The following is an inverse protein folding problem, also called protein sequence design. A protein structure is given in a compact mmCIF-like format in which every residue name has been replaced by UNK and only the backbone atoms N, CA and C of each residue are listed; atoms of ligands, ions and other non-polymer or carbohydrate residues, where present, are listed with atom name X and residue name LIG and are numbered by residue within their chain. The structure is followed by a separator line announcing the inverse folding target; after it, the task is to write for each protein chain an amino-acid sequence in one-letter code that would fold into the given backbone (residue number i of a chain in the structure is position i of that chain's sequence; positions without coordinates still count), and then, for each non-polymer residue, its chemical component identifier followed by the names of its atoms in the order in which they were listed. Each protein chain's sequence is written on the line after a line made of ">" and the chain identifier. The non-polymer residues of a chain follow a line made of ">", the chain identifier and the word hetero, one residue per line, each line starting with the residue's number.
data_IF_393647125948
#
_entry.id   IF_393647125948
#
_cell.length_a   1.000
_cell.length_b   1.000
_cell.length_c   1.000
_cell.angle_alpha   90.00
_cell.angle_beta   90.00
_cell.angle_gamma   90.00
#
_symmetry.space_group_name_H-M   'P 1'
#
loop_
_entity.id
_entity.type
_entity.pdbx_description
1 polymer ?
#
# COMPACT_ATOMS: atom_id res chain seq x y z
N UNK A 1 -81.43 -0.85 -1.41
CA UNK A 1 -80.50 -1.11 -2.42
C UNK A 1 -78.89 -2.40 -2.51
N UNK A 2 -79.32 -3.41 -3.28
CA UNK A 2 -78.28 -4.72 -2.99
C UNK A 2 -76.52 -3.81 -3.60
N UNK A 3 -75.96 -4.72 -2.89
CA UNK A 3 -74.60 -4.68 -2.72
C UNK A 3 -74.28 -6.00 -3.86
N UNK A 4 -74.00 -5.80 -5.08
CA UNK A 4 -73.63 -6.41 -5.82
C UNK A 4 -71.88 -7.05 -6.02
N UNK A 5 -71.71 -7.85 -5.08
CA UNK A 5 -70.16 -8.38 -5.36
C UNK A 5 -70.10 -9.15 -6.27
N UNK A 6 -69.22 -8.08 -7.44
CA UNK A 6 -68.78 -9.40 -8.50
C UNK A 6 -67.54 -9.92 -8.10
N UNK A 7 -67.03 -11.16 -8.05
CA UNK A 7 -66.25 -12.15 -7.54
C UNK A 7 -65.79 -12.54 -8.95
N UNK A 8 -64.43 -11.73 -9.15
CA UNK A 8 -63.26 -12.24 -10.36
C UNK A 8 -62.29 -12.91 -9.53
N UNK A 9 -62.51 -14.44 -9.88
CA UNK A 9 -61.45 -14.86 -9.92
C UNK A 9 -60.26 -15.30 -10.71
N UNK A 10 -59.05 -14.25 -9.94
CA UNK A 10 -58.31 -14.87 -10.79
C UNK A 10 -56.66 -14.37 -10.36
N UNK A 11 -55.72 -15.57 -10.10
CA UNK A 11 -54.59 -15.50 -9.14
C UNK A 11 -53.29 -14.60 -9.81
N UNK A 12 -53.56 -13.50 -8.95
CA UNK A 12 -52.03 -12.90 -8.97
C UNK A 12 -52.40 -12.18 -7.51
N UNK A 13 -51.43 -12.11 -6.43
CA UNK A 13 -51.38 -11.89 -5.26
C UNK A 13 -51.69 -9.88 -5.42
N UNK A 14 -53.01 -9.09 -4.82
CA UNK A 14 -52.99 -8.20 -4.82
C UNK A 14 -52.13 -7.15 -3.79
N UNK A 15 -51.29 -6.84 -4.34
CA UNK A 15 -50.40 -5.98 -3.78
C UNK A 15 -51.60 -4.51 -2.94
N UNK A 16 -51.58 -4.62 -1.70
CA UNK A 16 -52.45 -3.44 -1.14
C UNK A 16 -51.59 -2.27 -0.89
N UNK A 17 -51.62 -1.51 -2.15
CA UNK A 17 -50.68 0.01 -2.00
C UNK A 17 -51.73 1.16 -1.06
N UNK A 18 -51.35 1.63 0.10
CA UNK A 18 -51.32 2.83 0.45
C UNK A 18 -52.00 4.09 0.21
N UNK A 19 -53.23 4.22 0.04
CA UNK A 19 -53.64 5.64 -0.92
C UNK A 19 -53.16 6.74 -0.49
N UNK A 20 -52.15 7.15 0.64
CA UNK A 20 -51.93 7.83 1.39
C UNK A 20 -50.44 8.12 -0.29
N UNK A 21 -50.09 7.12 -0.32
CA UNK A 21 -48.50 7.19 -1.49
C UNK A 21 -48.74 7.06 -2.80
N UNK A 22 -50.05 7.57 -3.18
CA UNK A 22 -50.50 8.07 -4.68
C UNK A 22 -50.51 9.79 -4.82
N UNK A 23 -50.01 9.99 -5.66
CA UNK A 23 -50.78 11.49 -6.06
C UNK A 23 -51.84 11.65 -6.92
N UNK A 24 -52.65 12.87 -6.90
CA UNK A 24 -53.79 13.40 -7.34
C UNK A 24 -54.06 12.80 -8.55
N UNK A 25 -53.35 12.22 -9.34
CA UNK A 25 -54.00 11.34 -10.74
C UNK A 25 -53.21 9.51 -10.45
N UNK A 26 -53.33 9.02 -9.01
CA UNK A 26 -53.36 7.76 -9.00
C UNK A 26 -52.09 7.21 -9.35
N UNK A 27 -50.54 7.73 -10.07
CA UNK A 27 -49.51 7.01 -9.80
C UNK A 27 -48.43 6.92 -8.00
N UNK A 28 -47.33 5.99 -7.87
CA UNK A 28 -46.98 6.07 -6.90
C UNK A 28 -46.36 7.63 -6.62
N UNK A 29 -46.07 8.11 -5.64
CA UNK A 29 -44.87 9.17 -5.25
C UNK A 29 -43.70 7.90 -5.27
N UNK A 30 -43.55 8.19 -6.18
CA UNK A 30 -41.62 7.86 -6.51
C UNK A 30 -40.95 8.91 -5.27
N UNK A 31 -40.86 8.11 -4.28
CA UNK A 31 -39.61 8.81 -3.24
C UNK A 31 -38.75 8.38 -3.99
N UNK A 32 -38.41 8.99 -4.38
CA UNK A 32 -36.60 9.05 -5.25
C UNK A 32 -35.50 9.54 -4.40
N UNK A 33 -35.71 9.32 -3.39
CA UNK A 33 -34.08 9.73 -2.52
C UNK A 33 -33.49 8.26 -2.90
N UNK A 34 -32.86 8.83 -3.90
CA UNK A 34 -32.00 7.96 -4.47
C UNK A 34 -31.06 8.35 -3.14
N UNK A 35 -30.45 8.09 -1.72
CA UNK A 35 -29.37 8.54 -1.06
C UNK A 35 -28.02 8.06 -1.90
N UNK A 36 -27.32 9.46 -1.54
CA UNK A 36 -25.94 9.28 -2.40
C UNK A 36 -25.02 8.65 -1.63
N UNK A 37 -24.40 7.63 -1.64
CA UNK A 37 -23.46 6.73 -0.60
C UNK A 37 -22.80 7.55 0.05
N UNK A 38 -22.51 7.28 1.41
CA UNK A 38 -21.97 8.52 2.12
C UNK A 38 -20.07 8.30 1.10
N UNK A 39 -20.00 9.10 1.87
CA UNK A 39 -18.21 9.97 1.48
C UNK A 39 -18.31 10.25 0.14
N UNK A 40 -16.81 10.57 -0.38
CA UNK A 40 -16.63 11.57 -1.67
C UNK A 40 -15.74 10.72 -2.89
N UNK A 41 -15.93 10.83 -3.87
CA UNK A 41 -15.77 10.20 -5.28
C UNK A 41 -13.64 10.53 -4.80
N UNK A 42 -13.88 11.62 -4.59
CA UNK A 42 -12.35 12.39 -4.23
C UNK A 42 -11.48 11.50 -3.14
N UNK A 43 -12.29 11.03 -2.40
CA UNK A 43 -11.67 10.76 -0.80
C UNK A 43 -11.79 9.07 -1.27
N UNK A 44 -12.46 8.58 -1.74
CA UNK A 44 -11.92 7.12 -2.29
C UNK A 44 -11.05 7.17 -2.94
N UNK A 45 -10.55 7.49 -4.11
CA UNK A 45 -9.53 7.89 -5.22
C UNK A 45 -8.33 8.19 -4.58
N UNK A 46 -8.26 9.14 -3.17
CA UNK A 46 -7.26 9.10 -2.13
C UNK A 46 -6.97 8.28 -1.32
N UNK A 47 -7.82 7.50 -0.62
CA UNK A 47 -7.55 6.39 0.42
C UNK A 47 -7.06 5.12 -0.60
N UNK A 48 -7.56 4.99 -2.04
CA UNK A 48 -7.22 3.92 -2.62
C UNK A 48 -5.98 3.70 -3.17
N UNK A 49 -5.45 4.91 -3.99
CA UNK A 49 -4.11 5.17 -4.27
C UNK A 49 -3.11 5.13 -2.76
N UNK A 50 -3.27 5.98 -1.77
CA UNK A 50 -2.68 5.51 -0.75
C UNK A 50 -2.12 4.42 -0.47
N UNK A 51 -3.42 3.55 0.04
CA UNK A 51 -3.26 2.25 0.68
C UNK A 51 -2.50 1.40 -0.50
N UNK A 52 -2.89 1.66 -1.25
CA UNK A 52 -1.96 0.80 -2.85
C UNK A 52 -0.47 0.69 -2.68
N UNK A 53 -0.44 2.43 -2.72
CA UNK A 53 1.21 2.59 -2.57
C UNK A 53 2.09 2.06 -1.12
N UNK A 54 1.52 2.33 -0.37
CA UNK A 54 2.03 1.85 1.19
C UNK A 54 2.32 0.65 0.93
N UNK A 55 1.41 -0.27 0.88
CA UNK A 55 1.57 -1.80 0.45
C UNK A 55 2.25 -2.33 -0.36
N UNK A 56 2.41 -1.71 -1.57
CA UNK A 56 3.50 -1.49 -2.44
C UNK A 56 4.66 -1.31 -2.33
N UNK A 57 5.03 -0.27 -1.77
CA UNK A 57 5.97 0.42 -1.04
C UNK A 57 6.54 -0.92 -0.39
N UNK A 58 5.93 -1.16 0.84
CA UNK A 58 6.30 -1.86 2.07
C UNK A 58 6.84 -2.67 1.41
N UNK A 59 6.21 -3.60 0.83
CA UNK A 59 6.15 -5.17 -0.29
C UNK A 59 7.91 -5.00 -0.52
N UNK A 60 8.24 -4.01 -1.66
CA UNK A 60 9.17 -3.51 -2.27
C UNK A 60 10.55 -3.56 -1.17
N UNK A 61 10.45 -2.12 -0.11
CA UNK A 61 11.73 -2.35 1.03
C UNK A 61 11.70 -3.89 1.92
N UNK A 62 10.40 -4.20 2.41
CA UNK A 62 10.32 -5.93 2.75
C UNK A 62 11.49 -6.59 1.82
N UNK A 63 11.33 -6.61 0.38
CA UNK A 63 12.20 -7.77 0.02
C UNK A 63 13.37 -7.12 -0.59
N UNK A 64 13.60 -5.69 -0.51
CA UNK A 64 15.04 -5.67 -0.91
C UNK A 64 15.52 -5.86 0.40
N UNK A 65 15.00 -5.45 1.95
CA UNK A 65 15.68 -5.89 3.00
C UNK A 65 16.20 -7.64 3.17
N UNK A 66 15.34 -8.15 2.88
CA UNK A 66 15.59 -9.29 2.87
C UNK A 66 16.48 -9.94 2.00
N UNK A 67 16.82 -9.85 0.71
CA UNK A 67 17.57 -10.22 -0.24
C UNK A 67 19.25 -9.64 0.50
N UNK A 68 18.76 -8.11 1.07
CA UNK A 68 20.40 -7.68 0.82
C UNK A 68 20.77 -8.36 2.46
N UNK A 69 19.67 -8.61 3.31
CA UNK A 69 19.88 -9.13 4.54
C UNK A 69 21.06 -10.72 4.22
N UNK A 70 20.38 -10.95 3.07
CA UNK A 70 20.83 -12.55 2.51
C UNK A 70 22.59 -12.77 2.26
N UNK A 71 22.93 -10.95 1.04
CA UNK A 71 23.68 -11.28 0.48
C UNK A 71 24.83 -10.58 1.81
N UNK A 72 24.53 -10.33 2.68
CA UNK A 72 25.11 -9.81 3.97
C UNK A 72 25.19 -10.85 4.75
N UNK A 73 25.58 -12.17 4.47
CA UNK A 73 24.67 -13.02 5.79
C UNK A 73 24.62 -12.52 6.99
N UNK A 74 23.49 -11.57 7.24
CA UNK A 74 22.54 -11.26 8.39
C UNK A 74 21.21 -11.90 8.39
N UNK A 75 20.35 -11.84 9.61
CA UNK A 75 19.48 -12.21 9.57
C UNK A 75 17.96 -11.00 9.66
N UNK A 76 17.43 -11.15 8.55
CA UNK A 76 16.37 -10.31 8.47
C UNK A 76 15.48 -10.37 9.94
N UNK A 77 15.22 -9.15 9.79
CA UNK A 77 13.85 -8.45 11.28
C UNK A 77 12.99 -7.83 10.40
N UNK A 78 11.61 -8.03 10.42
CA UNK A 78 10.64 -6.98 10.11
C UNK A 78 10.63 -6.00 11.00
N UNK A 79 10.13 -4.78 10.11
CA UNK A 79 9.66 -3.59 10.75
C UNK A 79 8.30 -3.12 10.24
N UNK A 80 8.16 -2.32 10.52
CA UNK A 80 6.59 -1.66 9.91
C UNK A 80 7.21 -0.31 9.13
N UNK A 81 8.27 -0.13 9.31
CA UNK A 81 8.65 1.17 8.38
C UNK A 81 10.51 0.44 8.56
N UNK A 82 10.76 0.09 6.96
CA UNK A 82 11.84 0.09 6.47
C UNK A 82 13.03 1.10 5.59
N UNK A 83 14.49 0.98 5.82
CA UNK A 83 14.85 2.48 5.28
C UNK A 83 15.14 2.20 3.67
N UNK A 84 15.05 3.25 3.27
CA UNK A 84 15.24 3.37 1.54
C UNK A 84 16.43 3.41 1.13
N UNK A 85 16.76 2.60 1.10
CA UNK A 85 18.52 1.80 0.79
C UNK A 85 18.99 2.38 -0.30
N UNK A 86 17.91 3.02 -1.49
CA UNK A 86 18.34 3.94 -2.51
C UNK A 86 18.67 4.97 -2.69
N UNK A 87 18.38 6.38 -1.58
CA UNK A 87 18.40 7.20 -1.39
C UNK A 87 19.87 7.56 -0.67
N UNK A 88 20.44 8.75 -1.00
CA UNK A 88 21.86 9.26 -0.23
C UNK A 88 21.72 9.64 0.65
N UNK A 89 22.74 9.09 1.53
CA UNK A 89 22.78 9.92 2.92
C UNK A 89 21.78 9.74 4.04
N UNK A 90 21.42 11.32 4.69
CA UNK A 90 20.48 11.24 5.80
C UNK A 90 18.92 10.87 5.27
N UNK A 91 19.08 10.71 3.67
CA UNK A 91 17.43 10.55 3.20
C UNK A 91 17.51 9.26 3.34
N UNK A 92 18.25 8.18 3.37
CA UNK A 92 17.61 6.49 3.52
C UNK A 92 17.25 6.57 5.25
N UNK A 93 16.70 7.39 6.17
CA UNK A 93 16.15 7.06 7.02
C UNK A 93 14.92 7.75 7.36
N UNK A 94 14.40 8.24 6.19
CA UNK A 94 13.13 9.15 6.30
C UNK A 94 12.36 7.74 6.29
N UNK A 95 11.12 7.87 6.84
CA UNK A 95 10.21 7.35 7.16
C UNK A 95 8.78 7.29 6.18
N UNK A 96 9.01 7.01 4.74
CA UNK A 96 8.38 7.23 4.00
C UNK A 96 6.94 6.30 3.88
N UNK A 97 7.21 5.38 4.25
CA UNK A 97 5.60 4.49 4.51
C UNK A 97 4.64 5.69 5.55
N UNK A 98 5.84 5.55 6.75
CA UNK A 98 4.55 6.62 7.49
C UNK A 98 4.41 7.80 6.99
N UNK A 99 5.15 8.82 6.65
CA UNK A 99 4.61 10.04 5.90
C UNK A 99 3.43 9.96 4.84
N UNK A 100 3.60 8.66 3.58
CA UNK A 100 2.03 8.93 2.82
C UNK A 100 0.92 8.54 3.61
N UNK A 101 1.48 7.16 4.37
CA UNK A 101 0.03 7.27 5.73
C UNK A 101 -0.45 8.15 6.15
N UNK A 102 0.34 8.90 6.74
CA UNK A 102 -0.16 10.60 7.66
C UNK A 102 -0.49 11.49 6.27
N UNK A 103 -0.05 11.74 5.31
CA UNK A 103 -0.14 12.85 4.24
C UNK A 103 -1.82 12.25 3.67
N UNK A 104 -2.04 11.04 3.44
CA UNK A 104 -3.16 10.41 2.94
C UNK A 104 -3.90 10.80 3.34
N UNK A 105 -3.63 10.08 5.01
CA UNK A 105 -5.15 9.66 5.36
C UNK A 105 -5.43 11.34 6.17
N UNK A 106 -4.81 12.39 6.07
CA UNK A 106 -4.82 13.66 6.69
C UNK A 106 -5.83 14.47 5.25
N UNK A 107 -5.73 13.78 3.60
CA UNK A 107 -6.08 14.78 2.90
C UNK A 107 -7.54 14.07 2.76
N UNK A 108 -7.52 12.73 3.08
CA UNK A 108 -8.93 11.58 2.99
C UNK A 108 -9.75 12.69 4.32
N UNK A 109 -9.35 13.15 5.66
CA UNK A 109 -10.00 13.76 6.33
C UNK A 109 -10.54 14.63 6.21
N UNK A 110 -9.31 15.62 5.60
CA UNK A 110 -9.56 17.17 5.14
C UNK A 110 -11.53 16.88 3.65
N UNK A 111 -10.89 16.36 3.14
CA UNK A 111 -12.04 15.62 2.22
C UNK A 111 -13.30 15.50 2.63
N UNK A 112 -13.46 14.58 3.52
CA UNK A 112 -14.39 14.31 4.53
C UNK A 112 -15.30 15.42 5.28
N UNK A 113 -14.31 16.28 5.71
CA UNK A 113 -14.70 17.69 6.83
C UNK A 113 -14.75 18.57 5.55
N UNK A 114 -14.59 18.82 4.42
CA UNK A 114 -15.09 19.72 3.50
C UNK A 114 -16.58 19.39 3.11
N UNK A 115 -16.55 18.11 2.62
CA UNK A 115 -18.17 17.89 2.58
C UNK A 115 -18.97 17.80 3.28
N UNK A 116 -18.87 17.76 4.83
CA UNK A 116 -19.77 18.28 5.81
C UNK A 116 -20.49 19.72 6.36
N UNK A 117 -19.42 20.44 4.97
CA UNK A 117 -19.53 21.62 5.13
C UNK A 117 -20.72 22.19 4.29
N UNK A 118 -20.50 21.69 3.45
CA UNK A 118 -21.62 21.82 2.47
C UNK A 118 -23.23 22.00 2.89
N UNK A 119 -24.55 22.98 2.62
CA UNK A 119 -25.62 22.87 3.22
C UNK A 119 -26.23 21.86 2.62
N UNK A 120 -27.16 20.98 3.69
CA UNK A 120 -27.92 19.72 3.93
C UNK A 120 -27.02 18.34 3.94
N UNK A 121 -25.62 18.18 4.26
CA UNK A 121 -24.67 17.10 4.19
C UNK A 121 -24.57 16.33 5.44
N UNK A 122 -24.92 17.10 6.74
CA UNK A 122 -24.92 16.98 8.39
C UNK A 122 -26.08 15.96 8.82
N UNK A 123 -27.01 15.71 7.90
CA UNK A 123 -28.25 14.44 8.15
C UNK A 123 -27.41 12.90 7.54
N UNK A 124 -26.43 13.20 7.09
CA UNK A 124 -26.09 12.08 6.65
C UNK A 124 -24.99 11.04 7.76
N UNK A 125 -25.20 10.18 8.74
CA UNK A 125 -24.55 9.82 9.45
C UNK A 125 -23.29 8.75 8.61
N UNK A 126 -23.26 8.68 7.85
CA UNK A 126 -21.73 7.93 6.94
C UNK A 126 -20.51 8.79 7.55
N UNK A 127 -20.61 9.97 7.26
CA UNK A 127 -19.76 11.18 6.59
C UNK A 127 -18.31 11.10 8.09
N UNK A 128 -19.03 10.98 9.38
CA UNK A 128 -18.32 10.67 10.36
C UNK A 128 -17.54 9.47 11.12
N UNK A 129 -17.92 8.43 10.48
CA UNK A 129 -17.15 7.12 10.40
C UNK A 129 -16.05 7.42 9.28
N UNK A 130 -15.78 8.08 8.32
CA UNK A 130 -14.98 7.92 7.53
C UNK A 130 -13.79 8.70 8.55
N UNK A 131 -14.46 9.93 8.90
CA UNK A 131 -13.56 10.74 9.99
C UNK A 131 -13.13 10.01 10.72
N UNK A 132 -13.23 9.27 11.49
CA UNK A 132 -12.92 8.30 12.53
C UNK A 132 -11.78 7.68 12.15
N UNK A 133 -11.82 7.07 10.98
CA UNK A 133 -11.17 5.80 10.07
C UNK A 133 -9.58 6.64 9.93
N UNK A 134 -10.33 7.99 9.61
CA UNK A 134 -9.18 9.04 9.07
C UNK A 134 -7.99 8.93 9.91
N UNK A 135 -8.97 9.45 11.46
CA UNK A 135 -8.12 10.11 12.39
C UNK A 135 -7.06 8.60 13.07
N UNK A 136 -7.54 7.57 13.13
CA UNK A 136 -7.17 6.45 13.12
C UNK A 136 -5.71 5.99 12.54
N UNK A 137 -5.67 6.29 11.15
CA UNK A 137 -5.05 6.23 10.40
C UNK A 137 -3.80 7.24 10.71
N UNK A 138 -3.77 8.61 10.73
CA UNK A 138 -3.27 9.90 10.94
C UNK A 138 -2.49 9.74 12.20
N UNK A 139 -2.59 9.13 13.56
CA UNK A 139 -2.05 9.09 14.28
C UNK A 139 -1.26 7.80 14.86
N UNK A 140 -1.63 6.53 13.68
CA UNK A 140 -0.78 5.49 13.41
C UNK A 140 0.12 5.98 12.33
N UNK A 141 0.01 7.43 11.80
CA UNK A 141 1.40 7.68 11.57
C UNK A 141 2.53 8.19 11.81
N UNK A 142 1.89 9.19 12.50
CA UNK A 142 2.93 10.13 14.25
C UNK A 142 3.39 9.11 14.39
N UNK A 143 2.60 8.08 14.91
CA UNK A 143 3.57 6.95 15.96
C UNK A 143 4.71 6.34 15.36
N UNK A 144 4.63 5.88 13.90
CA UNK A 144 5.72 5.37 13.21
C UNK A 144 6.38 6.37 13.18
N UNK A 145 6.37 7.45 12.83
CA UNK A 145 7.22 8.89 12.72
C UNK A 145 8.48 8.96 13.60
N UNK A 146 7.43 9.14 15.01
CA UNK A 146 8.46 8.99 16.75
C UNK A 146 9.40 8.22 16.45
N UNK A 147 8.48 6.69 16.12
CA UNK A 147 9.52 5.73 16.67
C UNK A 147 10.79 5.67 14.93
N UNK A 148 10.26 5.99 14.36
CA UNK A 148 11.70 6.33 13.24
C UNK A 148 12.63 6.76 13.99
N UNK A 149 12.85 7.69 15.21
CA UNK A 149 13.56 8.47 15.90
C UNK A 149 14.70 7.29 16.57
N UNK A 150 15.56 7.28 16.31
CA UNK A 150 16.27 6.02 17.52
C UNK A 150 16.52 6.64 18.85
N UNK A 151 16.07 8.03 19.69
CA UNK A 151 15.91 8.18 20.60
C UNK A 151 14.53 8.03 21.73
N UNK A 152 13.35 7.81 20.54
CA UNK A 152 12.03 8.27 20.94
C UNK A 152 11.72 5.66 21.27
N UNK A 153 12.69 4.99 19.94
CA UNK A 153 12.86 3.82 20.08
C UNK A 153 13.50 3.15 21.42
N UNK A 154 13.90 4.08 21.96
CA UNK A 154 14.88 3.44 23.04
C UNK A 154 14.06 3.48 24.52
N UNK A 155 13.01 4.13 24.43
CA UNK A 155 12.23 4.30 25.55
C UNK A 155 10.56 3.68 25.19
N UNK A 156 10.27 3.49 24.28
CA UNK A 156 8.59 2.78 23.43
C UNK A 156 9.29 0.76 23.44
N UNK A 157 8.36 0.54 23.87
CA UNK A 157 8.24 -0.98 23.97
C UNK A 157 8.42 -1.17 22.47
N UNK A 158 9.33 -2.36 22.02
CA UNK A 158 9.80 -3.15 20.47
C UNK A 158 7.74 -3.28 20.39
N UNK A 159 7.56 -3.04 19.32
CA UNK A 159 6.24 -3.79 18.79
C UNK A 159 4.85 -2.75 18.92
N UNK A 160 5.30 -1.45 19.27
CA UNK A 160 4.34 -0.01 19.76
C UNK A 160 3.68 -0.01 18.30
N UNK A 161 4.46 0.25 17.55
CA UNK A 161 4.29 0.53 15.72
C UNK A 161 3.33 -0.87 15.25
N UNK A 162 3.63 -2.04 15.79
CA UNK A 162 2.71 -2.57 15.01
C UNK A 162 1.56 -2.82 15.67
N UNK A 163 1.04 -2.51 17.24
CA UNK A 163 -0.06 -2.34 17.64
C UNK A 163 -0.93 -0.86 17.52
N UNK A 164 -0.04 0.33 17.40
CA UNK A 164 -0.88 1.20 16.41
C UNK A 164 -0.93 0.66 15.43
N UNK A 165 -0.70 0.19 14.45
CA UNK A 165 -1.23 -0.08 13.08
C UNK A 165 -2.36 -1.12 13.38
N UNK A 166 -2.07 -1.79 13.80
CA UNK A 166 -3.29 -3.14 14.65
C UNK A 166 -4.27 -2.50 14.93
N UNK A 167 -4.65 -1.13 15.87
CA UNK A 167 -5.50 -0.88 16.29
C UNK A 167 -6.56 -0.02 14.83
N UNK A 168 -5.77 0.94 14.08
CA UNK A 168 -6.07 1.37 12.76
C UNK A 168 -7.38 0.60 12.21
N UNK A 169 -6.92 -0.49 11.98
CA UNK A 169 -7.63 -2.00 11.00
C UNK A 169 -8.16 -2.15 11.75
N UNK A 170 -8.41 -2.14 13.33
CA UNK A 170 -9.69 -2.88 14.06
C UNK A 170 -10.55 -1.48 14.21
N UNK A 171 -10.25 -0.61 14.20
CA UNK A 171 -11.04 0.69 14.23
C UNK A 171 -11.93 1.00 12.93
N UNK A 172 -11.34 0.36 12.00
CA UNK A 172 -12.02 0.36 10.52
C UNK A 172 -12.64 -0.94 10.30
N UNK A 173 -12.31 -1.91 10.80
CA UNK A 173 -13.11 -3.37 10.40
C UNK A 173 -14.53 -2.60 11.98
N UNK A 174 -13.98 -2.33 13.01
CA UNK A 174 -15.53 -1.83 14.05
C UNK A 174 -16.26 -0.53 12.88
N UNK A 175 -15.91 -0.06 12.27
CA UNK A 175 -16.46 1.00 11.47
C UNK A 175 -17.55 0.35 10.06
N UNK A 176 -16.73 -0.43 9.61
CA UNK A 176 -17.37 -1.26 8.40
C UNK A 176 -18.47 -2.29 8.93
N UNK A 177 -18.13 -3.15 10.38
CA UNK A 177 -19.11 -4.14 10.39
C UNK A 177 -20.75 -2.98 10.79
N UNK A 178 -20.38 -2.00 11.59
CA UNK A 178 -21.46 -1.35 11.92
C UNK A 178 -22.26 -0.63 10.66
N UNK A 179 -21.34 0.20 10.09
CA UNK A 179 -21.76 0.52 8.42
C UNK A 179 -22.82 -0.64 7.65
N UNK A 180 -23.21 -1.84 7.78
CA UNK A 180 -23.73 -2.90 7.55
C UNK A 180 -25.42 -2.75 7.66
N UNK A 181 -25.76 -2.11 8.76
CA UNK A 181 -26.82 -1.84 9.29
C UNK A 181 -28.15 -1.72 8.51
N UNK A 182 -27.89 -0.98 7.63
CA UNK A 182 -29.19 -0.58 6.76
C UNK A 182 -28.75 -0.60 5.08
N UNK A 183 -28.09 -1.01 4.28
CA UNK A 183 -27.04 -1.00 3.32
C UNK A 183 -28.12 -2.13 2.45
N UNK A 184 -28.05 -2.29 1.05
CA UNK A 184 -28.56 -2.62 -0.47
C UNK A 184 -28.09 -3.89 -0.50
N UNK A 185 -27.89 -4.95 -0.97
CA UNK A 185 -27.72 -5.85 -1.12
C UNK A 185 -26.19 -5.73 -1.85
N UNK A 186 -25.78 -5.05 -2.72
CA UNK A 186 -24.57 -5.30 -3.64
C UNK A 186 -23.60 -4.13 -2.80
N UNK A 187 -24.24 -2.97 -1.72
CA UNK A 187 -23.35 -1.90 -0.98
C UNK A 187 -22.88 -3.03 0.13
N UNK A 188 -23.90 -3.80 1.02
CA UNK A 188 -23.60 -4.27 1.99
C UNK A 188 -22.89 -5.51 1.22
N UNK A 189 -22.61 -5.95 -0.06
CA UNK A 189 -21.52 -6.83 -0.01
C UNK A 189 -20.30 -6.26 -0.16
N UNK A 190 -20.07 -5.56 -1.40
CA UNK A 190 -18.44 -4.20 -1.16
C UNK A 190 -18.35 -4.31 0.02
N UNK A 191 -19.21 -3.75 1.20
CA UNK A 191 -18.15 -3.00 2.51
C UNK A 191 -17.79 -4.66 3.39
N UNK A 192 -18.96 -5.64 3.17
CA UNK A 192 -18.55 -6.90 3.84
C UNK A 192 -17.16 -7.37 3.43
N UNK A 193 -16.72 -7.40 2.18
CA UNK A 193 -15.53 -7.74 1.23
C UNK A 193 -14.42 -6.67 1.78
N UNK A 194 -14.37 -5.69 1.74
CA UNK A 194 -13.70 -4.51 2.86
C UNK A 194 -13.11 -4.91 3.95
N UNK A 195 -14.73 -5.14 4.85
CA UNK A 195 -14.10 -5.72 6.23
C UNK A 195 -13.21 -6.79 6.22
N UNK A 196 -13.13 -7.57 4.75
CA UNK A 196 -12.73 -9.23 5.28
C UNK A 196 -11.36 -8.74 5.02
N UNK A 197 -10.59 -7.26 4.09
CA UNK A 197 -9.36 -6.65 4.03
C UNK A 197 -8.99 -6.24 5.66
N UNK A 198 -9.67 -5.58 5.96
CA UNK A 198 -8.97 -5.18 7.12
C UNK A 198 -8.77 -6.20 7.96
N UNK A 199 -9.62 -7.00 8.43
CA UNK A 199 -9.39 -7.68 9.35
C UNK A 199 -8.22 -8.77 8.74
N UNK A 200 -7.74 -9.54 7.17
CA UNK A 200 -6.69 -9.95 6.82
C UNK A 200 -5.26 -8.92 7.14
N UNK A 201 -5.29 -7.62 6.99
CA UNK A 201 -4.67 -6.57 7.35
C UNK A 201 -4.05 -6.94 8.83
N UNK A 202 -5.25 -6.69 10.17
CA UNK A 202 -5.04 -6.93 11.31
C UNK A 202 -4.42 -8.19 12.10
N UNK A 203 -4.89 -9.02 11.08
CA UNK A 203 -4.08 -10.60 11.23
C UNK A 203 -2.84 -10.59 10.98
N UNK A 204 -2.32 -10.23 9.73
CA UNK A 204 -1.10 -9.83 8.83
C UNK A 204 -0.29 -9.35 9.81
N UNK A 205 -0.90 -7.93 10.48
CA UNK A 205 -0.11 -7.74 11.80
C UNK A 205 0.55 -8.43 13.29
N UNK A 206 -0.35 -8.99 13.47
CA UNK A 206 0.11 -9.91 14.45
C UNK A 206 0.92 -10.99 14.34
N UNK A 207 0.22 -11.32 12.64
CA UNK A 207 1.52 -12.46 12.26
C UNK A 207 2.86 -12.48 12.15
N UNK A 208 2.66 -11.11 11.81
CA UNK A 208 4.59 -10.46 12.02
C UNK A 208 4.59 -10.28 12.66
N UNK A 209 4.14 -9.45 13.76
CA UNK A 209 4.91 -9.05 15.19
C UNK A 209 5.53 -10.12 16.04
N UNK A 210 4.70 -11.19 15.32
CA UNK A 210 5.33 -12.38 16.12
C UNK A 210 6.38 -13.21 15.22
N UNK A 211 6.16 -13.59 13.87
CA UNK A 211 7.18 -13.93 13.51
C UNK A 211 8.07 -13.07 12.32
N UNK A 212 8.56 -11.96 13.02
CA UNK A 212 9.38 -10.79 12.56
C UNK A 212 10.51 -11.62 11.73
N UNK A 213 10.89 -12.92 11.77
CA UNK A 213 12.13 -13.23 10.96
C UNK A 213 11.74 -13.66 9.90
N UNK A 214 10.31 -14.12 9.51
CA UNK A 214 9.83 -14.50 8.47
C UNK A 214 9.45 -13.08 7.31
N UNK A 215 10.40 -12.99 5.93
CA UNK A 215 9.46 -12.33 5.36
C UNK A 215 8.25 -12.35 4.66
N UNK A 216 7.78 -13.40 4.88
CA UNK A 216 6.51 -13.70 4.18
C UNK A 216 5.46 -13.22 5.00
N UNK A 217 5.26 -13.06 6.63
CA UNK A 217 4.68 -12.30 6.87
C UNK A 217 4.65 -11.01 6.75
N UNK A 218 5.55 -10.03 6.08
CA UNK A 218 5.74 -8.43 5.68
C UNK A 218 5.12 -8.56 4.44
N UNK A 219 5.15 -9.73 3.93
CA UNK A 219 4.81 -9.68 2.36
C UNK A 219 2.87 -10.47 2.20
N UNK A 220 2.62 -10.76 3.21
CA UNK A 220 1.66 -10.79 3.44
C UNK A 220 0.21 -9.66 3.72
N UNK A 221 1.65 -8.83 4.57
CA UNK A 221 0.76 -7.49 5.30
C UNK A 221 1.27 -6.83 3.85
N UNK A 222 1.70 -6.77 3.39
CA UNK A 222 2.05 -5.76 1.91
C UNK A 222 0.41 -6.19 1.14
N UNK A 223 0.33 -7.33 0.96
CA UNK A 223 -0.92 -8.01 -0.14
C UNK A 223 -1.95 -7.44 0.92
N UNK A 224 -2.13 -7.82 1.76
CA UNK A 224 -3.88 -7.23 2.58
C UNK A 224 -3.79 -5.48 2.21
N UNK A 225 -2.59 -5.21 2.61
CA UNK A 225 -2.47 -2.95 2.41
C UNK A 225 -3.01 -3.44 0.98
N UNK A 226 -2.42 -4.08 -0.43
CA UNK A 226 -2.90 -3.49 -1.23
C UNK A 226 -4.17 -3.90 -1.96
N UNK A 227 -4.29 -4.93 -1.30
CA UNK A 227 -5.75 -5.76 -1.85
C UNK A 227 -7.09 -4.77 -1.09
N UNK A 228 -6.63 -3.98 0.37
CA UNK A 228 -7.62 -2.69 0.73
C UNK A 228 -7.63 -1.56 -0.51
N UNK A 229 -6.40 -1.13 -0.87
CA UNK A 229 -6.45 -0.27 -1.87
C UNK A 229 -6.95 -0.75 -3.32
N UNK A 230 -6.58 -1.69 -3.85
CA UNK A 230 -7.15 -2.17 -5.06
C UNK A 230 -9.03 -2.36 -5.12
N UNK A 231 -9.46 -2.67 -3.96
CA UNK A 231 -10.70 -2.98 -3.71
C UNK A 231 -11.54 -1.74 -3.07
N UNK A 232 -11.43 -0.72 -2.62
CA UNK A 232 -11.82 0.68 -2.42
C UNK A 232 -11.80 1.37 -4.10
N UNK A 233 -10.66 1.42 -4.64
CA UNK A 233 -11.10 1.55 -5.97
C UNK A 233 -12.34 1.08 -6.79
N UNK A 234 -12.06 -0.25 -6.57
CA UNK A 234 -13.58 -0.96 -7.53
C UNK A 234 -15.03 -0.93 -6.33
N UNK A 235 -15.01 -0.24 -5.30
CA UNK A 235 -16.24 -0.22 -4.11
C UNK A 235 -16.28 1.29 -4.68
N UNK A 236 -15.74 2.12 -4.98
CA UNK A 236 -15.84 3.21 -5.33
C UNK A 236 -16.73 3.57 -6.58
N UNK A 237 -15.67 3.06 -7.94
CA UNK A 237 -16.22 2.50 -9.30
C UNK A 237 -17.71 2.12 -9.40
N UNK A 238 -18.01 0.69 -8.36
CA UNK A 238 -19.38 0.87 -8.10
C UNK A 238 -20.28 0.94 -7.82
N UNK A 239 -20.19 2.29 -6.64
CA UNK A 239 -21.64 3.14 -5.80
C UNK A 239 -21.61 4.23 -6.55
N UNK A 240 -20.66 4.74 -6.91
CA UNK A 240 -20.60 6.55 -7.50
C UNK A 240 -20.75 6.37 -8.87
N UNK A 241 -20.91 5.16 -9.95
CA UNK A 241 -21.16 5.30 -11.28
C UNK A 241 -20.10 6.21 -12.36
N UNK A 242 -19.25 6.45 -12.04
CA UNK A 242 -18.35 8.03 -12.43
C UNK A 242 -18.69 8.15 -13.75
N UNK A 243 -19.29 9.57 -14.09
CA UNK A 243 -19.47 9.47 -15.80
C UNK A 243 -20.74 9.11 -16.38
N UNK A 244 -22.12 8.34 -15.59
CA UNK A 244 -23.21 7.97 -16.09
C UNK A 244 -23.93 8.27 -14.42
N UNK A 245 -25.43 8.69 -15.32
CA UNK A 245 -26.28 9.49 -14.15
C UNK A 245 -27.26 7.97 -13.66
N UNK A 246 -27.32 7.00 -14.54
CA UNK A 246 -27.57 5.71 -13.98
C UNK A 246 -27.29 4.49 -13.38
N UNK A 247 -27.44 4.13 -12.47
CA UNK A 247 -26.15 2.70 -11.62
C UNK A 247 -26.35 1.89 -13.08
N UNK A 248 -25.05 0.93 -13.07
CA UNK A 248 -24.96 0.41 -14.22
C UNK A 248 -25.47 -1.03 -14.12
N UNK A 249 -26.07 -1.15 -12.69
CA UNK A 249 -26.54 -2.67 -12.21
C UNK A 249 -27.66 -2.66 -11.14
N UNK A 250 -28.57 -3.60 -11.21
CA UNK A 250 -29.41 -3.41 -10.04
C UNK A 250 -28.91 -4.25 -8.79
N UNK A 251 -28.90 -2.89 -7.87
CA UNK A 251 -28.39 -2.72 -6.45
C UNK A 251 -28.79 -4.16 -5.68
N UNK A 252 -30.17 -4.26 -5.84
CA UNK A 252 -30.71 -5.71 -4.64
C UNK A 252 -30.91 -7.33 -5.97
N UNK A 253 -30.20 -7.30 -6.83
CA UNK A 253 -30.15 -8.24 -7.61
C UNK A 253 -29.01 -9.59 -7.26
N UNK A 254 -29.65 -10.80 -6.51
CA UNK A 254 -28.16 -11.63 -6.34
C UNK A 254 -27.14 -12.28 -7.71
N UNK A 255 -27.62 -11.48 -9.09
CA UNK A 255 -26.54 -11.92 -9.99
C UNK A 255 -25.38 -11.26 -9.58
N UNK A 256 -26.08 -9.74 -9.43
CA UNK A 256 -24.69 -8.83 -9.08
C UNK A 256 -24.04 -8.64 -8.16
N UNK A 257 -24.51 -9.22 -6.62
CA UNK A 257 -24.04 -9.45 -5.56
C UNK A 257 -23.02 -10.89 -6.06
N UNK A 258 -23.02 -11.80 -6.37
CA UNK A 258 -22.23 -12.77 -7.22
C UNK A 258 -21.06 -12.23 -8.00
N UNK A 259 -21.52 -11.28 -8.80
CA UNK A 259 -20.47 -10.48 -9.16
C UNK A 259 -19.24 -10.06 -9.34
N UNK A 260 -19.65 -9.48 -7.68
CA UNK A 260 -18.91 -8.30 -7.16
C UNK A 260 -18.32 -9.42 -6.16
N UNK A 261 -18.64 -10.48 -5.78
CA UNK A 261 -17.97 -11.26 -5.20
C UNK A 261 -16.56 -12.16 -6.16
N UNK A 262 -17.31 -12.40 -7.23
CA UNK A 262 -16.13 -12.82 -8.49
C UNK A 262 -15.35 -11.72 -8.42
N UNK A 263 -15.18 -10.26 -8.60
CA UNK A 263 -14.59 -9.32 -9.07
C UNK A 263 -13.46 -9.04 -7.53
N UNK A 264 -14.13 -9.48 -6.67
CA UNK A 264 -12.78 -9.59 -5.52
C UNK A 264 -12.17 -10.52 -5.15
N UNK A 265 -12.74 -11.82 -6.00
CA UNK A 265 -11.50 -13.19 -6.35
C UNK A 265 -10.56 -12.73 -7.35
N UNK A 266 -11.02 -11.99 -8.41
CA UNK A 266 -9.93 -11.44 -9.18
C UNK A 266 -8.54 -10.46 -8.50
N UNK A 267 -9.05 -9.80 -7.56
CA UNK A 267 -8.15 -8.69 -6.88
C UNK A 267 -7.20 -9.51 -6.50
N UNK A 268 -7.37 -10.58 -5.16
CA UNK A 268 -6.92 -11.59 -5.06
C UNK A 268 -6.09 -12.05 -5.63
N UNK A 269 -6.31 -12.89 -6.49
CA UNK A 269 -5.35 -13.31 -7.54
C UNK A 269 -4.54 -12.33 -8.25
N UNK A 270 -4.73 -11.04 -8.53
CA UNK A 270 -3.86 -10.09 -9.43
C UNK A 270 -3.34 -9.68 -8.21
N UNK A 271 -3.58 -9.08 -6.99
CA UNK A 271 -2.36 -9.21 -5.98
C UNK A 271 -1.41 -10.11 -5.97
N UNK A 272 -1.90 -11.15 -5.66
CA UNK A 272 -0.50 -12.22 -5.16
C UNK A 272 -0.18 -12.19 -6.25
N UNK A 273 -0.71 -12.27 -7.65
CA UNK A 273 0.44 -12.66 -8.57
C UNK A 273 1.63 -11.16 -8.61
N UNK A 274 0.97 -9.92 -8.43
CA UNK A 274 1.79 -8.93 -8.42
C UNK A 274 3.12 -9.24 -7.24
N UNK A 275 3.11 -9.49 -5.91
CA UNK A 275 3.47 -10.25 -4.83
C UNK A 275 4.47 -10.99 -4.92
N UNK A 276 3.91 -11.76 -5.70
CA UNK A 276 4.83 -13.17 -6.72
C UNK A 276 5.61 -12.41 -7.86
N UNK A 277 5.48 -11.25 -8.64
CA UNK A 277 6.32 -11.21 -9.40
C UNK A 277 7.80 -10.44 -8.57
N UNK A 278 7.19 -9.21 -7.78
CA UNK A 278 7.87 -8.37 -6.89
C UNK A 278 9.16 -9.48 -6.45
N UNK A 279 9.29 -10.27 -5.83
CA UNK A 279 9.25 -11.55 -5.12
C UNK A 279 10.73 -11.85 -6.12
N UNK A 280 10.18 -12.84 -7.67
CA UNK A 280 10.77 -12.89 -8.51
C UNK A 280 11.94 -11.79 -9.19
N UNK A 281 11.55 -11.06 -9.29
CA UNK A 281 11.75 -9.76 -9.17
C UNK A 281 13.31 -9.71 -9.16
N UNK A 282 13.33 -9.52 -7.08
CA UNK A 282 14.32 -9.56 -6.53
C UNK A 282 14.93 -10.58 -6.40
N UNK A 283 15.03 -11.75 -6.50
CA UNK A 283 15.20 -12.77 -6.85
C UNK A 283 16.36 -12.78 -7.97
N UNK A 284 15.79 -12.80 -9.09
CA UNK A 284 16.43 -12.09 -10.87
C UNK A 284 17.76 -11.58 -10.53
N UNK A 285 17.15 -10.09 -9.53
CA UNK A 285 18.50 -9.04 -9.78
C UNK A 285 19.44 -9.10 -8.64
N UNK A 286 18.71 -9.91 -7.34
CA UNK A 286 20.15 -10.70 -6.03
C UNK A 286 20.98 -11.36 -6.73
N UNK A 287 20.11 -12.28 -8.01
CA UNK A 287 21.17 -13.54 -8.32
C UNK A 287 22.26 -13.19 -9.41
N UNK A 288 22.06 -12.16 -9.65
CA UNK A 288 23.64 -11.39 -10.91
C UNK A 288 25.10 -11.48 -10.13
N UNK A 289 25.79 -11.37 -10.58
CA UNK A 289 27.14 -11.34 -9.82
C UNK A 289 27.26 -9.71 -9.86
N UNK A 290 27.08 -9.55 -8.45
CA UNK A 290 27.40 -7.98 -7.93
C UNK A 290 29.03 -8.49 -7.23
N UNK A 291 29.71 -7.56 -8.68
CA UNK A 291 31.46 -7.57 -8.79
C UNK A 291 31.45 -6.28 -7.11
N UNK A 292 32.25 -6.78 -6.47
CA UNK A 292 32.89 -6.33 -5.05
C UNK A 292 33.82 -5.48 -5.53
N UNK A 293 34.49 -4.72 -6.02
CA UNK A 293 35.34 -3.28 -6.26
C UNK A 293 36.58 -3.93 -5.03
N UNK A 294 37.26 -4.52 -4.94
CA UNK A 294 38.45 -5.35 -3.48
C UNK A 294 39.39 -3.63 -3.71
N UNK A 295 39.92 -2.98 -3.57
CA UNK A 295 41.16 -2.64 -3.93
C UNK A 295 42.00 -3.37 -3.44
N UNK A 296 43.22 -3.54 -4.18
CA UNK A 296 44.39 -4.25 -4.50
C UNK A 296 45.24 -3.75 -3.34
N UNK A 297 45.46 -4.17 -2.34
CA UNK A 297 46.74 -4.31 -1.50
C UNK A 297 46.98 -2.78 -0.65
N UNK A 298 47.04 -3.28 0.96
CA UNK A 298 47.37 -2.34 1.65
C UNK A 298 48.35 -1.47 1.93
N UNK A 299 49.20 -2.01 0.50
CA UNK A 299 50.68 -1.37 0.38
C UNK A 299 50.63 -0.38 -0.31
N UNK A 300 50.03 0.07 -1.29
CA UNK A 300 50.12 1.20 -1.61
C UNK A 300 49.86 2.96 -1.14
N UNK A 301 51.36 3.41 -0.99
CA UNK A 301 50.54 4.23 0.03
C UNK A 301 50.70 5.81 -0.68
N UNK A 302 50.70 5.65 -2.49
CA UNK A 302 51.00 6.40 -2.92
C UNK A 302 49.62 5.89 -4.04
N UNK A 303 48.83 6.17 -4.23
CA UNK A 303 47.99 6.17 -5.31
C UNK A 303 48.15 7.68 -6.20
N UNK A 304 48.06 7.43 -7.45
CA UNK A 304 48.28 8.45 -8.38
C UNK A 304 46.55 9.03 -8.17
N UNK A 305 46.62 10.65 -8.54
CA UNK A 305 45.34 11.30 -8.30
C UNK A 305 44.23 10.98 -8.93
N UNK A 306 44.25 10.45 -10.37
CA UNK A 306 43.12 9.41 -11.09
C UNK A 306 42.63 8.41 -9.67
N UNK A 307 43.46 7.63 -9.37
CA UNK A 307 43.09 6.61 -7.52
C UNK A 307 42.30 7.33 -6.85
N UNK A 308 42.33 8.26 -6.32
CA UNK A 308 41.81 9.11 -5.43
C UNK A 308 40.53 9.58 -6.14
N UNK A 309 40.76 10.49 -7.25
CA UNK A 309 39.39 11.09 -7.74
C UNK A 309 38.53 9.52 -8.29
N UNK A 310 39.14 8.16 -8.23
CA UNK A 310 38.48 7.22 -8.59
C UNK A 310 37.86 7.40 -7.26
N UNK A 311 38.58 6.62 -6.28
CA UNK A 311 37.52 6.42 -5.51
C UNK A 311 37.17 7.30 -4.42
N UNK A 312 36.67 8.61 -4.72
CA UNK A 312 36.08 9.52 -4.17
C UNK A 312 34.55 9.85 -5.39
N UNK A 313 34.70 9.20 -6.21
CA UNK A 313 33.49 8.51 -7.47
C UNK A 313 32.61 7.94 -7.37
N UNK A 314 33.53 6.67 -6.82
CA UNK A 314 33.02 5.59 -6.18
C UNK A 314 32.44 5.53 -4.17
N UNK A 315 32.89 6.68 -3.85
CA UNK A 315 32.44 7.06 -2.23
C UNK A 315 30.97 7.43 -2.83
N UNK A 316 30.79 8.30 -3.60
CA UNK A 316 29.17 8.85 -4.27
C UNK A 316 28.58 8.02 -4.29
N UNK A 317 28.72 6.47 -4.38
CA UNK A 317 27.95 5.76 -4.65
C UNK A 317 27.44 5.60 -6.58
N UNK A 318 28.06 6.04 -7.18
CA UNK A 318 28.02 5.94 -8.47
C UNK A 318 28.56 4.30 -9.01
N UNK A 319 27.27 3.34 -9.75
CA UNK A 319 27.72 2.00 -10.22
C UNK A 319 28.16 2.57 -11.62
N UNK A 320 29.62 1.94 -11.86
CA UNK A 320 30.09 2.00 -12.90
C UNK A 320 29.62 0.99 -13.46
N UNK A 321 28.51 1.36 -14.57
CA UNK A 321 27.66 0.99 -15.61
C UNK A 321 29.43 0.77 -16.71
N UNK A 322 29.36 -0.06 -17.13
CA UNK A 322 30.15 -0.27 -18.56
C UNK A 322 29.85 0.67 -19.54
N UNK A 323 30.40 1.72 -19.70
CA UNK A 323 30.62 2.88 -20.97
C UNK A 323 31.53 3.68 -21.44
N UNK A 324 32.14 3.14 -22.57
CA UNK A 324 33.26 3.75 -23.13
C UNK A 324 33.46 5.30 -23.24
N UNK A 325 33.93 6.32 -22.29
CA UNK A 325 34.52 7.55 -23.03
C UNK A 325 35.27 7.93 -23.22
N UNK A 326 35.95 7.81 -24.74
CA UNK A 326 37.17 8.63 -25.28
C UNK A 326 37.15 10.16 -24.56
N UNK A 327 38.03 9.75 -23.54
CA UNK A 327 39.15 11.16 -23.09
C UNK A 327 40.06 11.99 -23.63
N UNK A 328 39.61 12.45 -24.10
CA UNK A 328 40.68 13.68 -25.09
C UNK A 328 42.39 13.97 -23.97
N UNK A 329 43.44 13.16 -24.67
CA UNK A 329 44.83 13.63 -24.16
C UNK A 329 45.42 14.62 -24.52
N UNK A 330 45.31 15.90 -23.84
CA UNK A 330 46.41 17.05 -24.36
C UNK A 330 46.60 17.70 -22.91
N UNK A 331 47.01 17.35 -22.25
CA UNK A 331 47.68 17.94 -20.99
C UNK A 331 49.33 17.66 -21.38
N UNK A 332 50.56 18.59 -20.93
CA UNK A 332 51.65 18.66 -20.80
C UNK A 332 52.77 17.73 -19.66
N UNK A 333 52.51 17.20 -19.37
CA UNK A 333 53.55 17.07 -17.82
C UNK A 333 53.83 15.62 -18.16
N UNK A 334 54.55 15.28 -19.13
CA UNK A 334 55.38 14.33 -19.37
C UNK A 334 56.89 14.53 -18.71
N UNK A 335 57.15 14.85 -17.55
CA UNK A 335 58.36 14.75 -17.21
C UNK A 335 58.75 14.73 -15.20
N UNK A 336 57.71 13.44 -15.39
CA UNK A 336 58.24 12.85 -14.06
C UNK A 336 58.56 11.69 -14.08
N UNK A 337 60.03 11.15 -14.16
CA UNK A 337 60.93 9.53 -14.26
C UNK A 337 59.95 8.58 -13.66
N UNK A 338 59.36 8.20 -14.75
CA UNK A 338 58.78 6.22 -14.22
C UNK A 338 60.33 6.06 -13.49
N UNK A 339 60.09 5.80 -11.83
CA UNK A 339 60.86 4.91 -11.23
C UNK A 339 59.65 3.17 -11.14
N UNK A 340 60.26 2.60 -11.97
CA UNK A 340 59.79 1.07 -11.80
C UNK A 340 59.15 1.02 -10.44
N UNK A 341 57.89 1.16 -10.34
CA UNK A 341 56.97 0.80 -9.63
C UNK A 341 55.97 -0.36 -10.37
N UNK A 342 56.36 -1.28 -9.91
CA UNK A 342 55.87 -2.95 -10.29
C UNK A 342 54.39 -2.64 -9.12
N UNK A 343 53.62 -2.08 -9.71
CA UNK A 343 52.45 -2.17 -8.78
C UNK A 343 51.09 -1.45 -10.05
N UNK A 344 51.32 -3.06 -10.71
CA UNK A 344 50.12 -3.10 -11.44
C UNK A 344 48.92 -3.36 -9.98
N UNK A 345 48.75 -2.11 -10.05
CA UNK A 345 47.03 -2.01 -9.21
C UNK A 345 45.80 -2.21 -10.14
N UNK A 346 45.68 -3.64 -10.70
CA UNK A 346 44.55 -4.24 -10.78
C UNK A 346 43.33 -4.03 -10.25
N UNK A 347 42.42 -3.35 -10.39
CA UNK A 347 41.31 -3.00 -9.60
C UNK A 347 40.18 -4.45 -9.40
N UNK A 348 40.59 -5.51 -8.86
CA UNK A 348 40.09 -6.67 -9.07
C UNK A 348 38.79 -7.07 -8.38
N UNK A 349 37.82 -7.21 -9.56
CA UNK A 349 36.39 -7.23 -9.39
C UNK A 349 36.21 -9.34 -8.66
N UNK A 350 36.61 -8.96 -7.66
CA UNK A 350 35.92 -10.01 -7.06
C UNK A 350 34.36 -10.54 -6.44
N UNK A 351 34.36 -11.37 -7.06
CA UNK A 351 32.60 -11.88 -7.22
C UNK A 351 32.95 -12.92 -5.79
N UNK A 352 31.67 -12.15 -5.01
CA UNK A 352 31.79 -12.43 -3.72
C UNK A 352 31.28 -14.27 -3.29
N UNK A 353 32.26 -14.48 -2.80
CA UNK A 353 32.27 -16.27 -2.67
C UNK A 353 30.53 -16.09 -1.90
N UNK A 354 30.41 -17.38 -2.31
CA UNK A 354 29.24 -18.03 -1.95
C UNK A 354 29.11 -18.15 -0.52
N UNK A 355 28.36 -17.84 0.19
CA UNK A 355 28.79 -18.04 1.78
C UNK A 355 28.08 -19.53 2.17
N UNK A 356 28.88 -20.35 2.07
CA UNK A 356 28.78 -21.86 2.48
C UNK A 356 27.53 -21.66 3.85
N UNK A 357 26.20 -22.20 3.28
CA UNK A 357 25.02 -22.28 4.40
C UNK A 357 25.26 -23.30 5.25
N UNK A 358 25.52 -23.37 6.21
CA UNK A 358 26.11 -24.58 6.91
C UNK A 358 24.56 -24.76 7.53
N UNK A 359 23.59 -25.66 7.32
CA UNK A 359 22.56 -26.66 7.03
C UNK A 359 22.96 -26.90 8.74
N UNK A 360 22.14 -26.27 9.66
CA UNK A 360 21.80 -26.98 10.74
C UNK A 360 20.74 -27.63 11.12
#
# INVERSE_FOLDING_TARGET
>A
MEHHHAQFYSDHQSVIIDASLLNSSGLPLLNSTVHDPPGTILGHVIASVSWFTIGFLYTVLAFQRHYTCRQRGSKYISSVEFPVDFLPGSLTNVPVVALIKTVGATTFFISAVVADLEPGSMEEAGQWQHELMSVAFIVSGIIDMVLSSSRARRFIPDGADYLAFFVTFLTELQQLVVHLDSRDAVDGRLHQLMAVTAAAGAISLVAEAVFRRHVMMAAIRGFSIMLQGTWVMNLMVVLYHPGVEEPFWNPNSHSTVALVSLMFAWHIIVDAVLVLALNLYFVWFYSRPQYKVVPHSDTCKYGSRWQLLAMEQLKDGTILTHGKTEMDLDDPLDSVPFHDIDCESELEFQRPEPTKVRRK
#
